data_IF_308098911116
#
_entry.id   IF_308098911116
#
_cell.length_a   1.000
_cell.length_b   1.000
_cell.length_c   1.000
_cell.angle_alpha   90.00
_cell.angle_beta   90.00
_cell.angle_gamma   90.00
#
_symmetry.space_group_name_H-M   'P 1'
#
loop_
_entity.id
_entity.type
_entity.pdbx_description
1 polymer ?
#
# COMPACT_ATOMS: atom_id res chain seq x y z
N UNK A 1 -23.09 -9.67 4.02
CA UNK A 1 -23.95 -9.12 4.09
C UNK A 1 -22.71 -7.51 4.85
N UNK A 2 -22.26 -7.08 3.69
CA UNK A 2 -20.98 -6.01 4.18
C UNK A 2 -22.21 -4.64 4.75
N UNK A 3 -21.99 -3.88 5.11
CA UNK A 3 -22.54 -2.76 5.76
C UNK A 3 -22.12 -1.58 5.00
N UNK A 4 -22.74 -0.25 4.66
CA UNK A 4 -22.62 0.28 3.39
C UNK A 4 -21.36 1.48 4.47
N UNK A 5 -19.84 1.90 4.32
CA UNK A 5 -19.16 2.51 4.94
C UNK A 5 -19.94 3.84 4.65
N UNK A 6 -20.05 4.72 6.33
CA UNK A 6 -20.04 6.44 6.32
C UNK A 6 -19.09 7.40 6.38
N UNK A 7 -18.78 7.69 5.50
CA UNK A 7 -17.75 8.73 5.80
C UNK A 7 -18.04 9.66 7.75
N UNK A 8 -16.31 9.21 8.44
CA UNK A 8 -16.04 10.09 9.67
C UNK A 8 -16.96 9.15 10.84
N UNK A 9 -16.90 8.27 10.74
CA UNK A 9 -17.38 7.54 12.48
C UNK A 9 -17.09 5.21 12.00
N UNK A 10 -16.88 4.84 11.29
CA UNK A 10 -16.78 3.55 11.70
C UNK A 10 -15.44 3.50 11.59
N UNK A 11 -14.41 1.97 12.31
CA UNK A 11 -13.43 1.64 11.84
C UNK A 11 -13.30 0.94 10.60
N UNK A 12 -12.66 0.62 9.59
CA UNK A 12 -12.41 -0.23 8.75
C UNK A 12 -12.70 -1.92 9.54
N UNK A 13 -13.74 -2.56 8.86
CA UNK A 13 -13.75 -3.92 9.37
C UNK A 13 -12.33 -4.57 9.01
N UNK A 14 -12.49 -5.90 9.93
CA UNK A 14 -11.11 -6.57 9.41
C UNK A 14 -10.70 -7.46 8.47
N UNK A 15 -11.49 -7.75 7.64
CA UNK A 15 -11.87 -8.08 6.11
C UNK A 15 -11.90 -6.99 5.27
N UNK A 16 -11.60 -5.77 5.73
CA UNK A 16 -11.19 -5.02 4.30
C UNK A 16 -10.09 -4.04 5.00
N UNK A 17 -9.68 -4.23 6.37
CA UNK A 17 -7.40 -4.45 6.73
C UNK A 17 -7.24 -5.50 6.08
N UNK A 18 -7.91 -6.70 6.23
CA UNK A 18 -7.08 -8.23 5.83
C UNK A 18 -6.81 -8.08 4.04
N UNK A 19 -7.80 -7.51 2.97
CA UNK A 19 -7.57 -7.13 1.94
C UNK A 19 -6.99 -6.31 1.41
N UNK A 20 -6.79 -5.35 2.19
CA UNK A 20 -5.80 -4.08 2.36
C UNK A 20 -4.49 -4.46 2.43
N UNK A 21 -3.96 -5.40 3.07
CA UNK A 21 -2.90 -5.83 3.59
C UNK A 21 -2.11 -6.36 2.33
N UNK A 22 -3.57 -7.69 2.07
CA UNK A 22 -3.09 -8.72 0.92
C UNK A 22 -3.39 -7.94 -0.46
N UNK A 23 -3.23 -6.64 -0.58
CA UNK A 23 -3.15 -5.66 -1.89
C UNK A 23 -4.52 -6.26 -2.68
N UNK A 24 -5.56 -6.54 -2.27
CA UNK A 24 -6.58 -6.57 -2.92
C UNK A 24 -7.80 -6.25 -2.87
N UNK A 25 -7.71 -4.87 -1.81
CA UNK A 25 -8.87 -4.33 -1.59
C UNK A 25 -9.27 -3.20 -2.86
N UNK A 26 -10.47 -3.10 -3.06
CA UNK A 26 -10.60 -2.04 -4.05
C UNK A 26 -10.36 -0.84 -4.01
N UNK A 27 -10.52 -0.17 -5.15
CA UNK A 27 -9.53 1.25 -5.01
C UNK A 27 -10.43 2.03 -4.76
N UNK A 28 -11.56 2.18 -4.61
CA UNK A 28 -12.13 3.54 -3.68
C UNK A 28 -11.70 3.19 -2.18
N UNK A 29 -12.05 1.72 -1.37
CA UNK A 29 -11.77 1.60 -0.38
C UNK A 29 -10.59 1.32 0.05
N UNK A 30 -9.49 1.12 -0.80
CA UNK A 30 -8.22 1.08 -0.53
C UNK A 30 -8.26 2.70 -0.02
N UNK A 31 -8.56 3.52 -1.36
CA UNK A 31 -8.45 5.11 -1.02
C UNK A 31 -8.79 5.63 0.69
N UNK A 32 -9.90 5.01 0.97
CA UNK A 32 -10.91 5.17 2.19
C UNK A 32 -10.16 4.98 3.56
N UNK A 33 -9.67 3.35 2.95
CA UNK A 33 -8.94 2.36 4.27
C UNK A 33 -7.56 3.39 4.44
N UNK A 34 -6.91 3.48 3.53
CA UNK A 34 -5.18 4.33 3.59
C UNK A 34 -5.90 5.58 4.35
N UNK A 35 -6.71 6.23 3.64
CA UNK A 35 -7.11 7.88 4.45
C UNK A 35 -6.97 7.89 6.18
N UNK A 36 -7.88 6.83 6.57
CA UNK A 36 -8.11 6.33 7.87
C UNK A 36 -6.89 5.89 8.53
N UNK A 37 -6.07 4.91 8.33
CA UNK A 37 -4.43 4.84 8.25
C UNK A 37 -3.70 5.78 8.76
N UNK A 38 -4.49 6.94 8.06
CA UNK A 38 -3.35 8.23 8.38
C UNK A 38 -3.87 9.08 9.55
N UNK A 39 -5.25 8.50 9.90
CA UNK A 39 -5.38 9.40 11.02
C UNK A 39 -5.98 8.62 12.38
N UNK A 40 -5.81 7.33 12.63
CA UNK A 40 -6.25 6.12 13.26
C UNK A 40 -5.15 5.23 13.83
N UNK A 41 -4.51 5.32 14.97
CA UNK A 41 -3.51 4.53 15.78
C UNK A 41 -4.18 3.15 15.89
N UNK A 42 -5.35 2.55 16.12
CA UNK A 42 -5.64 1.41 16.65
C UNK A 42 -5.90 0.74 15.34
N UNK A 43 -6.31 0.99 14.07
CA UNK A 43 -5.88 0.83 13.05
C UNK A 43 -5.03 0.61 12.43
N UNK A 44 -3.75 1.41 12.46
CA UNK A 44 -2.61 1.34 12.04
C UNK A 44 -1.82 0.29 12.46
N UNK A 45 -1.88 -0.03 13.85
CA UNK A 45 -2.00 -1.64 14.87
C UNK A 45 -2.26 -2.27 14.60
N UNK A 46 -3.12 -2.90 14.01
CA UNK A 46 -4.13 -3.94 13.63
C UNK A 46 -3.75 -4.22 12.22
N UNK A 47 -3.29 -2.93 11.54
CA UNK A 47 -3.08 -3.34 10.15
C UNK A 47 -1.49 -4.15 10.15
N UNK A 48 -0.57 -3.26 11.06
CA UNK A 48 0.92 -3.78 11.00
C UNK A 48 0.54 -5.02 11.80
N UNK A 49 -0.13 -5.61 12.49
CA UNK A 49 0.45 -7.15 13.24
C UNK A 49 -0.33 -8.05 11.81
N UNK A 50 -1.26 -7.64 10.59
CA UNK A 50 -1.71 -8.48 9.65
C UNK A 50 -0.68 -8.32 8.66
N UNK A 51 0.01 -7.41 8.59
CA UNK A 51 1.30 -7.27 7.85
C UNK A 51 2.62 -8.31 8.02
N UNK A 52 2.78 -8.35 9.32
CA UNK A 52 3.51 -8.97 9.98
C UNK A 52 3.27 -10.40 9.83
N UNK A 53 2.22 -10.72 10.00
CA UNK A 53 1.61 -12.00 9.99
C UNK A 53 1.91 -12.57 8.35
N UNK A 54 1.30 -11.62 7.27
CA UNK A 54 1.90 -12.35 5.67
C UNK A 54 3.11 -12.27 5.82
N UNK A 55 4.26 -11.31 6.71
CA UNK A 55 5.67 -11.33 5.98
C UNK A 55 6.37 -12.97 6.72
N UNK A 56 5.77 -13.34 7.18
CA UNK A 56 6.13 -14.69 8.37
C UNK A 56 5.65 -15.74 7.09
N UNK A 57 4.63 -15.80 6.32
CA UNK A 57 4.36 -16.85 5.12
C UNK A 57 5.01 -16.93 4.11
N UNK A 58 5.81 -15.36 3.68
CA UNK A 58 6.37 -15.29 2.27
C UNK A 58 7.24 -16.37 2.37
N UNK A 59 8.57 -16.79 3.28
CA UNK A 59 9.19 -17.54 2.75
C UNK A 59 8.73 -18.88 2.69
N UNK A 60 7.48 -19.52 3.01
CA UNK A 60 7.30 -20.29 2.00
C UNK A 60 6.60 -20.46 0.52
N UNK A 61 6.28 -19.27 0.06
CA UNK A 61 6.53 -19.03 -1.66
C UNK A 61 7.28 -19.42 -2.08
N UNK A 62 7.11 -19.89 -3.28
CA UNK A 62 8.26 -20.38 -4.79
C UNK A 62 8.82 -18.70 -4.93
N UNK A 63 10.16 -18.84 -4.89
CA UNK A 63 11.03 -17.25 -5.55
C UNK A 63 10.54 -17.60 -6.82
N UNK A 64 10.19 -16.27 -7.16
CA UNK A 64 10.43 -16.39 -8.80
C UNK A 64 11.41 -14.23 -9.29
N UNK A 65 12.43 -14.87 -10.44
CA UNK A 65 13.15 -14.06 -10.45
C UNK A 65 12.45 -12.87 -11.82
N UNK A 66 12.76 -11.25 -11.53
CA UNK A 66 12.01 -10.43 -12.35
C UNK A 66 12.69 -10.73 -13.71
N UNK A 67 11.93 -10.30 -14.86
CA UNK A 67 12.34 -10.49 -15.95
C UNK A 67 14.26 -9.50 -16.10
N UNK A 68 14.72 -9.87 -17.27
CA UNK A 68 15.56 -9.55 -17.07
C UNK A 68 15.04 -7.35 -17.73
N UNK A 69 16.50 -6.99 -17.02
CA UNK A 69 16.46 -5.48 -16.91
C UNK A 69 15.63 -4.55 -16.42
N UNK A 70 14.31 -5.65 -15.34
CA UNK A 70 13.66 -4.83 -14.47
C UNK A 70 13.97 -4.08 -13.53
N UNK A 71 15.56 -3.86 -13.12
CA UNK A 71 16.07 -3.36 -12.04
C UNK A 71 16.47 -2.12 -12.23
N UNK A 72 17.00 -1.70 -14.11
CA UNK A 72 17.29 -0.95 -14.94
C UNK A 72 15.99 0.22 -14.93
N UNK A 73 14.56 -0.56 -15.19
CA UNK A 73 13.77 0.15 -15.84
C UNK A 73 13.13 0.61 -14.61
N UNK A 74 13.41 -0.01 -13.55
CA UNK A 74 12.57 0.75 -11.83
C UNK A 74 13.36 1.65 -11.54
N UNK A 75 15.07 1.58 -11.81
CA UNK A 75 15.91 3.23 -11.58
C UNK A 75 15.42 4.14 -12.28
N UNK A 76 15.24 4.21 -13.39
CA UNK A 76 15.26 5.02 -14.67
C UNK A 76 13.67 5.60 -14.40
N UNK A 77 12.97 4.96 -14.25
CA UNK A 77 11.35 5.53 -13.67
C UNK A 77 11.59 6.25 -12.19
N UNK A 78 12.01 5.38 -11.43
CA UNK A 78 11.84 6.30 -9.96
C UNK A 78 12.95 7.91 -9.78
N UNK A 79 14.08 7.76 -10.77
CA UNK A 79 14.74 8.43 -11.20
C UNK A 79 13.96 9.77 -11.73
N UNK A 80 13.40 9.54 -12.93
CA UNK A 80 12.72 10.60 -13.55
C UNK A 80 11.48 11.02 -12.87
N UNK A 81 10.92 9.94 -12.00
CA UNK A 81 9.88 10.55 -10.89
C UNK A 81 10.18 11.33 -10.35
N UNK A 82 11.38 12.07 -9.63
CA UNK A 82 11.89 12.63 -8.53
C UNK A 82 12.43 14.06 -9.39
N UNK A 83 12.90 13.34 -10.67
CA UNK A 83 13.46 14.97 -11.47
C UNK A 83 11.82 15.72 -11.89
N UNK A 84 10.98 15.34 -11.83
CA UNK A 84 9.86 16.25 -12.71
C UNK A 84 8.92 16.53 -11.15
N UNK A 85 9.87 16.83 -10.07
CA UNK A 85 8.86 17.28 -9.21
C UNK A 85 8.81 18.66 -9.38
N UNK A 86 7.71 19.50 -8.38
CA UNK A 86 8.00 21.30 -8.92
C UNK A 86 9.32 21.40 -7.87
N UNK A 87 10.58 21.81 -8.76
CA UNK A 87 12.18 22.10 -7.78
C UNK A 87 13.12 21.89 -8.60
N UNK A 88 13.02 21.29 -9.74
CA UNK A 88 14.12 21.36 -10.52
C UNK A 88 14.60 22.09 -11.60
N UNK A 89 14.71 23.91 -11.32
CA UNK A 89 15.41 25.09 -12.21
C UNK A 89 16.73 24.21 -12.26
N UNK A 90 17.43 24.85 -14.02
CA UNK A 90 18.47 24.32 -14.35
C UNK A 90 19.70 25.54 -13.36
N UNK A 91 20.61 24.69 -13.36
CA UNK A 91 21.62 26.13 -13.38
C UNK A 91 22.38 26.36 -14.13
N UNK A 92 22.36 27.79 -14.36
CA UNK A 92 22.69 29.09 -15.35
C UNK A 92 24.00 28.71 -15.41
#
# INVERSE_FOLDING_TARGET
MGEPLRPGGAHPGPDLLLDLTLGQAGAAERADATAHLARCGACRVEHDELASGVDLVLPAVPRSAPPPGFEGRVLDRLSAERAGGPGAAPPG
#
